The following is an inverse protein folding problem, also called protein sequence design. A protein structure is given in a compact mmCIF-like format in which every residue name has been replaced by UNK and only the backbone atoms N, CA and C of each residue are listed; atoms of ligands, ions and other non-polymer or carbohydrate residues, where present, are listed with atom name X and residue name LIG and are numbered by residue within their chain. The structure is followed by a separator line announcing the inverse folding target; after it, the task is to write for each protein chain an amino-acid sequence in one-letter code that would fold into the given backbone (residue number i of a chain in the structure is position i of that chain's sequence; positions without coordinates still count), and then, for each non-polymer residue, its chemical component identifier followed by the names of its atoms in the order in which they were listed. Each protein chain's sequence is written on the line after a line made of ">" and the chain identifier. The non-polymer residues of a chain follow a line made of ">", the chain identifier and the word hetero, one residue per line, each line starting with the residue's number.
data_IF_052421140469
#
_entry.id   IF_052421140469
#
_cell.length_a   1.000
_cell.length_b   1.000
_cell.length_c   1.000
_cell.angle_alpha   90.00
_cell.angle_beta   90.00
_cell.angle_gamma   90.00
#
_symmetry.space_group_name_H-M   'P 1'
#
loop_
_entity.id
_entity.type
_entity.pdbx_description
1 polymer ?
#
# COMPACT_ATOMS: atom_id res chain seq x y z
N UNK A 1 45.31 72.63 23.24
CA UNK A 1 44.10 71.80 22.21
C UNK A 1 44.53 70.23 21.98
N UNK A 2 43.63 69.82 22.92
CA UNK A 2 43.50 68.25 23.11
C UNK A 2 43.00 67.27 21.99
N UNK A 3 43.38 66.96 20.76
CA UNK A 3 42.79 65.84 19.60
C UNK A 3 42.13 64.11 20.79
N UNK A 4 40.92 64.38 20.59
CA UNK A 4 40.12 63.43 20.91
C UNK A 4 40.50 62.11 20.14
N UNK A 5 41.04 61.07 19.95
CA UNK A 5 41.08 60.43 18.94
C UNK A 5 39.58 58.66 19.49
N UNK A 6 38.84 58.90 18.50
CA UNK A 6 37.90 57.89 19.08
C UNK A 6 37.89 56.81 17.87
N UNK A 7 38.16 55.48 18.86
CA UNK A 7 38.62 54.18 18.51
C UNK A 7 36.96 53.71 18.05
N UNK A 8 36.47 53.51 16.90
CA UNK A 8 35.19 52.66 16.47
C UNK A 8 35.74 50.98 16.03
N UNK A 9 35.41 50.11 17.57
CA UNK A 9 35.05 49.07 18.05
C UNK A 9 34.21 48.47 16.38
N UNK A 10 34.38 47.68 15.73
CA UNK A 10 33.63 47.18 14.58
C UNK A 10 33.07 45.65 15.31
N UNK A 11 32.00 45.42 15.58
CA UNK A 11 31.94 44.21 16.03
C UNK A 11 31.99 42.93 15.14
N UNK A 12 32.29 42.15 15.03
CA UNK A 12 32.26 41.15 13.49
C UNK A 12 30.99 40.15 14.41
N UNK A 13 29.73 40.40 14.15
CA UNK A 13 28.73 39.40 14.06
C UNK A 13 28.68 38.07 13.34
N UNK A 14 29.76 37.05 13.54
CA UNK A 14 29.84 35.96 13.22
C UNK A 14 28.21 35.26 12.75
N UNK A 15 27.54 35.52 11.61
CA UNK A 15 26.54 34.74 10.92
C UNK A 15 27.44 32.92 10.94
N UNK A 16 27.06 32.00 12.08
CA UNK A 16 27.03 30.84 11.95
C UNK A 16 26.33 30.44 11.38
N UNK A 17 25.97 30.02 9.92
CA UNK A 17 24.93 29.03 9.44
C UNK A 17 24.05 28.08 10.56
N UNK A 18 22.99 27.74 10.31
CA UNK A 18 22.79 26.30 11.23
C UNK A 18 23.18 25.53 10.44
N UNK A 19 23.65 24.25 10.63
CA UNK A 19 24.44 23.16 9.55
C UNK A 19 23.38 22.24 9.24
N UNK A 20 22.87 22.39 8.06
CA UNK A 20 21.89 21.91 7.23
C UNK A 20 21.77 20.02 8.02
N UNK A 21 21.17 19.74 8.79
CA UNK A 21 21.42 17.80 9.41
C UNK A 21 21.28 17.20 8.21
N UNK A 22 22.01 16.21 8.25
CA UNK A 22 21.89 15.34 6.98
C UNK A 22 20.87 14.66 7.26
N UNK A 23 19.61 14.75 6.15
CA UNK A 23 18.61 13.99 5.87
C UNK A 23 18.97 12.54 5.86
N UNK A 24 18.00 11.81 6.76
CA UNK A 24 18.53 10.18 6.97
C UNK A 24 18.05 9.56 5.60
N UNK A 25 18.26 9.09 4.79
CA UNK A 25 18.07 8.19 3.68
C UNK A 25 17.75 6.62 3.61
N UNK A 26 17.13 5.99 3.27
CA UNK A 26 16.53 4.95 3.32
C UNK A 26 17.02 4.31 1.47
N UNK A 27 17.78 3.31 0.94
CA UNK A 27 17.96 3.04 -0.10
C UNK A 27 17.18 1.31 0.05
N UNK A 28 16.02 1.64 -0.79
CA UNK A 28 15.33 0.27 -1.22
C UNK A 28 15.66 -0.30 -2.60
N UNK A 29 15.72 -1.64 -2.65
CA UNK A 29 16.07 -2.05 -4.30
C UNK A 29 14.66 -2.61 -4.39
N UNK A 30 14.18 -2.30 -5.83
CA UNK A 30 13.07 -2.62 -6.88
C UNK A 30 13.49 -3.53 -7.04
N UNK A 31 12.57 -4.79 -7.89
CA UNK A 31 12.58 -5.55 -8.69
C UNK A 31 11.51 -5.66 -10.19
N UNK A 32 12.33 -5.30 -11.21
CA UNK A 32 11.43 -5.25 -12.23
C UNK A 32 11.91 -6.38 -12.83
N UNK A 33 10.24 -7.29 -13.23
CA UNK A 33 10.62 -8.29 -14.09
C UNK A 33 11.60 -8.32 -15.48
N UNK A 34 12.56 -9.35 -15.55
CA UNK A 34 13.35 -9.00 -16.95
C UNK A 34 14.53 -7.56 -16.96
N UNK A 35 14.14 -6.90 -16.19
CA UNK A 35 15.22 -5.39 -15.47
C UNK A 35 16.19 -5.66 -14.53
N UNK A 36 17.48 -4.65 -14.71
CA UNK A 36 17.93 -4.35 -13.52
C UNK A 36 17.41 -4.02 -12.35
N UNK A 37 17.92 -4.62 -11.03
CA UNK A 37 17.33 -4.20 -9.95
C UNK A 37 17.57 -2.89 -9.67
N UNK A 38 16.33 -2.09 -9.81
CA UNK A 38 17.04 -0.55 -9.35
C UNK A 38 17.31 -0.50 -7.87
N UNK A 39 18.05 0.40 -7.63
CA UNK A 39 18.28 0.93 -6.40
C UNK A 39 17.72 2.66 -6.17
N UNK A 40 16.41 2.49 -5.76
CA UNK A 40 15.99 3.72 -5.40
C UNK A 40 16.42 4.34 -3.71
N UNK A 41 16.64 5.38 -3.70
CA UNK A 41 16.96 6.16 -2.24
C UNK A 41 15.21 6.76 -2.00
N UNK A 42 15.00 6.61 -1.26
CA UNK A 42 13.92 7.60 -0.65
C UNK A 42 14.65 8.38 0.75
N UNK A 43 14.16 9.67 1.09
CA UNK A 43 14.32 10.10 2.03
C UNK A 43 13.53 9.36 3.36
N UNK A 44 13.88 9.62 4.53
CA UNK A 44 13.24 8.86 5.81
C UNK A 44 12.89 10.74 6.47
N UNK A 45 11.03 10.25 6.67
CA UNK A 45 10.72 11.95 6.76
C UNK A 45 10.75 11.50 8.75
N UNK A 46 10.31 12.39 9.63
CA UNK A 46 10.38 12.45 11.38
C UNK A 46 10.12 11.32 12.02
N UNK A 47 9.39 10.79 11.45
CA UNK A 47 7.89 9.97 11.70
C UNK A 47 8.85 8.27 11.19
N UNK A 48 9.64 8.31 10.32
CA UNK A 48 10.48 7.10 10.08
C UNK A 48 9.82 6.54 9.11
N UNK A 49 8.82 7.61 7.91
CA UNK A 49 8.50 6.81 7.19
C UNK A 49 9.28 7.18 5.66
N UNK A 50 9.44 6.38 4.62
CA UNK A 50 9.42 7.15 2.83
C UNK A 50 8.53 6.78 2.66
N UNK A 51 8.31 7.81 1.56
CA UNK A 51 7.16 7.86 0.12
C UNK A 51 7.71 7.03 -0.76
N UNK A 52 6.87 6.09 -1.14
CA UNK A 52 6.94 4.99 -2.28
C UNK A 52 6.04 5.72 -3.62
N UNK A 53 5.63 6.53 -2.94
CA UNK A 53 5.32 7.32 -4.36
C UNK A 53 5.18 9.18 -4.31
N UNK A 54 5.76 9.66 -4.54
CA UNK A 54 5.98 11.35 -4.81
C UNK A 54 4.82 11.90 -5.33
N UNK A 55 3.69 11.66 -5.57
CA UNK A 55 3.01 12.03 -6.43
C UNK A 55 3.38 12.35 -7.63
N UNK A 56 4.40 12.29 -8.15
CA UNK A 56 4.09 13.07 -9.70
C UNK A 56 5.09 11.96 -10.50
N UNK A 57 5.49 10.66 -9.96
CA UNK A 57 6.17 9.97 -10.60
C UNK A 57 5.97 8.54 -10.38
N UNK A 58 5.83 7.31 -11.43
CA UNK A 58 5.28 5.95 -11.06
C UNK A 58 6.61 5.49 -10.93
N UNK A 59 7.57 5.78 -10.14
CA UNK A 59 8.77 5.20 -9.80
C UNK A 59 8.87 3.82 -8.77
N UNK A 60 9.47 3.06 -9.58
CA UNK A 60 9.63 1.60 -8.28
C UNK A 60 7.85 0.83 -8.71
N UNK A 61 6.79 1.70 -8.98
CA UNK A 61 5.70 0.77 -9.49
C UNK A 61 5.78 0.61 -10.90
N UNK A 62 5.24 -0.74 -11.06
CA UNK A 62 4.88 -1.51 -12.45
C UNK A 62 3.42 -2.38 -12.56
N UNK A 63 3.39 -2.78 -13.39
CA UNK A 63 1.65 -3.55 -13.59
C UNK A 63 2.60 -5.10 -12.78
N UNK A 64 1.56 -5.71 -12.17
CA UNK A 64 1.59 -6.99 -11.64
C UNK A 64 1.90 -7.83 -12.66
N UNK A 65 3.16 -8.66 -12.58
CA UNK A 65 3.52 -9.85 -13.67
C UNK A 65 4.29 -9.41 -14.78
N UNK A 66 4.21 -8.16 -14.99
CA UNK A 66 5.34 -6.93 -15.96
C UNK A 66 5.85 -6.08 -15.61
N UNK A 67 7.38 -5.75 -16.29
CA UNK A 67 8.34 -5.16 -15.79
C UNK A 67 7.86 -3.36 -16.68
N UNK A 68 6.76 -3.34 -16.64
CA UNK A 68 5.78 -1.90 -17.27
C UNK A 68 5.00 -1.17 -16.71
N UNK A 69 4.33 -0.54 -16.34
CA UNK A 69 3.01 -0.17 -16.14
C UNK A 69 1.70 0.37 -16.93
N UNK A 70 0.65 -0.52 -16.78
CA UNK A 70 0.30 -0.23 -17.79
C UNK A 70 -0.36 0.72 -17.30
N UNK A 71 -0.91 1.72 -19.19
CA UNK A 71 -1.52 2.55 -19.65
C UNK A 71 -2.75 3.34 -18.93
N UNK A 72 -3.52 2.29 -18.45
CA UNK A 72 -4.91 3.11 -17.33
C UNK A 72 -4.40 3.28 -16.12
N UNK A 73 -3.26 3.15 -15.43
CA UNK A 73 -2.51 3.90 -14.43
C UNK A 73 -1.92 4.97 -14.74
N UNK A 74 -2.43 6.06 -14.34
CA UNK A 74 -1.45 7.61 -14.36
C UNK A 74 -1.52 8.09 -13.24
N UNK A 75 -0.94 9.03 -12.93
CA UNK A 75 -0.63 9.95 -12.21
C UNK A 75 -1.14 11.37 -12.58
N UNK A 76 -2.30 11.88 -11.64
CA UNK A 76 -3.21 12.32 -12.30
C UNK A 76 -3.30 13.49 -10.34
N UNK A 77 -3.00 14.78 -10.78
CA UNK A 77 -3.45 15.71 -9.74
C UNK A 77 -2.80 15.40 -8.36
N UNK A 78 -1.79 14.53 -8.44
CA UNK A 78 -0.69 14.13 -7.16
C UNK A 78 -1.42 12.80 -7.00
N UNK A 79 -1.85 12.33 -7.32
CA UNK A 79 -2.35 10.54 -7.30
C UNK A 79 -2.24 9.68 -8.31
N UNK A 80 -1.79 8.29 -7.58
CA UNK A 80 -1.98 7.29 -8.62
C UNK A 80 -3.41 7.04 -8.70
N UNK A 81 -3.91 7.35 -10.36
CA UNK A 81 -5.19 7.05 -10.34
C UNK A 81 -5.35 5.96 -11.43
N UNK A 82 -6.54 5.15 -11.28
CA UNK A 82 -6.75 4.23 -12.72
C UNK A 82 -7.65 4.71 -13.38
N UNK A 83 -8.03 4.75 -14.45
CA UNK A 83 -8.84 5.23 -15.15
C UNK A 83 -9.60 4.15 -16.03
N UNK A 84 -10.82 4.30 -15.91
CA UNK A 84 -12.01 3.56 -16.38
C UNK A 84 -11.75 3.50 -17.92
N UNK A 85 -12.23 2.91 -18.80
CA UNK A 85 -12.07 2.60 -19.85
C UNK A 85 -11.31 1.83 -21.26
N UNK A 86 -11.06 2.19 -22.20
CA UNK A 86 -10.42 1.10 -23.15
C UNK A 86 -8.66 0.93 -22.73
N UNK A 87 -7.90 0.08 -23.32
CA UNK A 87 -6.28 -0.25 -23.31
C UNK A 87 -6.17 -1.33 -21.92
N UNK A 88 -5.34 -1.21 -21.49
CA UNK A 88 -4.37 -1.96 -20.99
C UNK A 88 -4.75 -1.53 -19.45
N UNK A 89 -5.04 -2.94 -18.48
CA UNK A 89 -5.59 -2.56 -17.32
C UNK A 89 -4.17 -3.23 -16.61
N UNK A 90 -5.01 -3.64 -15.12
CA UNK A 90 -4.42 -4.76 -14.82
C UNK A 90 -3.93 -4.10 -13.05
N UNK A 91 -3.57 -5.38 -12.00
CA UNK A 91 -3.25 -4.78 -10.72
C UNK A 91 -1.84 -4.26 -10.62
N UNK A 92 -1.44 -3.25 -10.11
CA UNK A 92 0.11 -2.67 -9.74
C UNK A 92 0.39 -2.96 -8.60
N UNK A 93 1.80 -2.86 -8.35
CA UNK A 93 2.52 -3.01 -7.17
C UNK A 93 3.38 -2.21 -7.49
N UNK A 94 4.30 -2.07 -6.08
CA UNK A 94 5.63 -1.22 -5.64
C UNK A 94 6.26 -2.66 -5.53
N UNK A 95 7.53 -2.56 -6.57
CA UNK A 95 8.37 -3.60 -6.88
C UNK A 95 9.57 -4.10 -5.92
N UNK A 96 9.01 -3.97 -4.52
CA UNK A 96 9.68 -4.44 -3.58
C UNK A 96 9.00 -4.68 -2.78
N UNK A 97 9.40 -6.22 -1.86
CA UNK A 97 9.22 -7.24 -0.93
C UNK A 97 8.92 -6.46 0.52
N UNK A 98 8.14 -6.69 1.07
CA UNK A 98 8.09 -5.53 2.53
C UNK A 98 7.54 -6.69 3.75
N UNK A 99 8.36 -7.35 5.06
CA UNK A 99 8.11 -7.99 6.07
C UNK A 99 7.42 -7.30 6.95
N UNK A 100 8.13 -6.57 7.84
CA UNK A 100 7.50 -6.25 8.78
C UNK A 100 7.10 -4.50 8.80
N UNK A 101 6.04 -3.98 8.72
CA UNK A 101 6.01 -2.71 7.94
C UNK A 101 4.86 -1.56 8.63
N UNK A 102 4.55 -0.47 8.72
CA UNK A 102 3.00 0.56 8.55
C UNK A 102 3.32 0.74 7.03
N UNK A 103 2.06 0.82 6.07
CA UNK A 103 1.41 1.30 5.44
C UNK A 103 0.28 1.92 5.57
N UNK A 104 0.64 3.54 5.14
CA UNK A 104 -0.68 4.39 4.81
C UNK A 104 -0.90 5.16 3.36
N UNK A 105 -2.21 5.40 3.38
CA UNK A 105 -1.98 5.90 2.23
C UNK A 105 -3.47 6.40 2.51
N UNK A 106 -4.14 7.34 1.59
CA UNK A 106 -5.66 7.39 1.63
C UNK A 106 -5.85 7.53 0.21
N UNK A 107 -7.22 6.98 0.00
CA UNK A 107 -7.47 6.42 -1.65
C UNK A 107 -9.36 6.97 -1.46
N UNK A 108 -9.86 7.31 -2.37
CA UNK A 108 -11.01 7.99 -3.37
C UNK A 108 -11.47 6.92 -4.28
N UNK A 109 -12.47 6.69 -4.27
CA UNK A 109 -13.51 5.89 -5.10
C UNK A 109 -14.63 6.86 -5.95
N UNK A 110 -15.01 6.43 -7.54
CA UNK A 110 -16.22 6.53 -8.06
C UNK A 110 -17.34 6.20 -7.52
N UNK A 111 -18.43 6.66 -7.77
CA UNK A 111 -19.45 6.03 -7.46
C UNK A 111 -20.09 4.53 -7.81
N UNK A 112 -20.48 3.36 -6.96
CA UNK A 112 -20.64 1.79 -7.24
C UNK A 112 -19.43 1.20 -7.53
N UNK A 113 -18.00 1.84 -7.09
CA UNK A 113 -16.42 1.40 -7.38
C UNK A 113 -16.16 0.35 -6.13
N UNK A 114 -15.29 -0.15 -6.78
CA UNK A 114 -14.55 -1.30 -6.17
C UNK A 114 -12.75 -1.61 -6.62
N UNK A 115 -12.57 -1.40 -5.61
CA UNK A 115 -10.88 -1.73 -5.88
C UNK A 115 -10.37 -2.49 -4.53
N UNK A 116 -8.71 -2.79 -4.37
CA UNK A 116 -8.18 -3.52 -2.78
C UNK A 116 -6.71 -2.63 -2.51
N UNK A 117 -6.47 -3.43 -1.71
CA UNK A 117 -5.14 -2.72 -1.47
C UNK A 117 -4.81 -4.05 -0.77
N UNK A 118 -3.66 -4.87 -1.52
CA UNK A 118 -2.94 -6.26 -1.36
C UNK A 118 -1.70 -6.07 -0.80
N UNK A 119 -1.06 -6.91 0.28
CA UNK A 119 -0.31 -6.57 1.41
C UNK A 119 0.42 -8.18 1.43
N UNK A 120 1.57 -8.40 1.11
CA UNK A 120 2.13 -9.54 1.40
C UNK A 120 1.69 -10.79 0.26
N UNK A 121 1.68 -9.86 -0.96
CA UNK A 121 1.13 -10.52 -2.34
C UNK A 121 2.90 -11.07 -2.66
N UNK A 122 2.67 -12.24 -3.71
CA UNK A 122 3.18 -13.12 -4.29
C UNK A 122 3.14 -12.98 -6.23
N UNK A 123 4.05 -12.97 -6.91
CA UNK A 123 4.14 -13.18 -8.16
C UNK A 123 4.45 -14.76 -8.39
N UNK A 124 3.23 -15.60 -8.49
CA UNK A 124 3.34 -16.83 -8.98
C UNK A 124 2.95 -16.87 -10.01
N UNK A 125 4.12 -17.55 -11.12
CA UNK A 125 3.60 -18.48 -12.41
C UNK A 125 3.12 -19.75 -12.69
N UNK A 126 1.93 -19.27 -13.63
CA UNK A 126 1.07 -20.77 -13.69
C UNK A 126 1.83 -21.55 -14.68
N UNK A 127 1.73 -22.87 -15.06
CA UNK A 127 2.07 -23.35 -15.61
C UNK A 127 2.18 -23.41 -17.30
N UNK A 128 0.68 -22.72 -18.02
CA UNK A 128 0.75 -22.22 -18.71
C UNK A 128 1.37 -20.70 -19.37
N UNK A 129 2.61 -20.61 -18.43
CA UNK A 129 3.31 -19.21 -18.93
C UNK A 129 2.26 -17.95 -18.25
N UNK A 130 1.32 -17.89 -18.04
CA UNK A 130 0.41 -16.78 -17.12
C UNK A 130 1.03 -16.61 -16.02
N UNK A 131 0.15 -15.73 -14.80
CA UNK A 131 0.09 -15.33 -13.82
C UNK A 131 -0.75 -15.22 -12.86
N UNK A 132 -0.86 -16.49 -11.97
CA UNK A 132 -1.68 -16.11 -10.50
C UNK A 132 -2.56 -15.27 -10.44
N UNK A 133 -3.77 -14.41 -10.49
CA UNK A 133 -3.92 -12.96 -10.01
C UNK A 133 -3.48 -13.24 -8.52
N UNK A 134 -3.25 -11.65 -7.94
CA UNK A 134 -2.47 -11.41 -7.04
C UNK A 134 -3.28 -11.50 -5.77
N UNK A 135 -4.66 -11.72 -5.98
CA UNK A 135 -5.26 -11.64 -4.98
C UNK A 135 -5.73 -13.02 -4.14
N UNK A 136 -5.29 -14.13 -4.82
CA UNK A 136 -5.29 -14.91 -4.69
C UNK A 136 -3.93 -15.36 -3.73
N UNK A 137 -2.84 -14.79 -3.71
CA UNK A 137 -1.54 -14.94 -3.16
C UNK A 137 -1.31 -13.88 -1.58
N UNK A 138 -2.63 -12.99 -1.54
CA UNK A 138 -2.22 -11.42 -1.01
C UNK A 138 -3.82 -11.15 -0.14
N UNK A 139 -3.33 -11.22 1.62
CA UNK A 139 -4.36 -10.64 1.66
C UNK A 139 -4.72 -9.05 1.32
N UNK A 140 -5.87 -9.31 1.72
CA UNK A 140 -6.51 -7.86 0.83
C UNK A 140 -7.28 -6.96 1.98
N UNK A 141 -7.14 -5.38 1.90
CA UNK A 141 -7.83 -4.55 2.20
C UNK A 141 -8.83 -3.71 1.35
N UNK A 142 -10.26 -4.06 1.53
CA UNK A 142 -10.72 -3.64 0.96
C UNK A 142 -11.25 -2.23 0.18
N UNK A 143 -11.46 -1.91 -0.79
CA UNK A 143 -11.99 -0.53 -0.98
C UNK A 143 -13.15 -0.25 -2.05
N UNK A 144 -14.09 0.06 -1.65
CA UNK A 144 -15.41 0.06 -2.07
C UNK A 144 -16.37 1.23 -1.59
N UNK A 145 -17.23 1.59 -2.66
CA UNK A 145 -18.36 2.36 -2.29
C UNK A 145 -19.13 1.51 -1.65
N UNK A 146 -19.54 1.89 -0.32
CA UNK A 146 -19.98 0.83 0.87
C UNK A 146 -21.63 1.01 0.71
N UNK A 147 -22.31 2.16 -0.11
CA UNK A 147 -23.47 2.13 -0.13
C UNK A 147 -24.07 1.45 -2.00
N UNK A 148 -23.46 1.70 -2.83
CA UNK A 148 -23.85 1.66 -4.32
C UNK A 148 -23.32 -0.13 -4.57
N UNK A 149 -22.11 -0.05 -4.24
CA UNK A 149 -21.67 -1.37 -4.85
C UNK A 149 -22.26 -2.75 -4.13
N UNK A 150 -22.59 -3.38 -5.59
CA UNK A 150 -23.03 -4.72 -4.87
C UNK A 150 -22.27 -5.69 -4.00
N UNK A 151 -21.57 -5.73 -4.10
CA UNK A 151 -20.60 -6.34 -3.18
C UNK A 151 -20.29 -5.88 -1.76
N UNK A 152 -20.76 -4.77 -1.38
CA UNK A 152 -21.52 -4.64 -0.21
C UNK A 152 -22.53 -5.61 0.54
N UNK A 153 -23.03 -6.00 0.06
CA UNK A 153 -24.34 -6.62 1.04
C UNK A 153 -24.26 -8.41 0.52
N UNK A 154 -22.87 -8.77 -0.34
CA UNK A 154 -22.39 -9.77 -0.66
C UNK A 154 -21.58 -10.32 0.95
N UNK A 155 -21.58 -11.92 1.38
CA UNK A 155 -20.59 -12.42 1.81
C UNK A 155 -21.04 -12.45 3.33
N UNK A 156 -20.46 -12.14 4.82
CA UNK A 156 -20.99 -12.22 6.25
C UNK A 156 -20.93 -11.12 6.73
N UNK A 157 -21.64 -10.77 7.32
CA UNK A 157 -21.52 -9.48 8.20
C UNK A 157 -20.75 -8.19 7.96
N UNK A 158 -21.18 -7.97 6.81
CA UNK A 158 -20.53 -7.05 5.94
C UNK A 158 -18.71 -7.09 5.92
N UNK A 159 -18.21 -8.59 5.40
CA UNK A 159 -17.02 -8.57 5.45
C UNK A 159 -16.38 -8.45 4.26
N UNK A 160 -17.09 -7.75 3.53
CA UNK A 160 -16.83 -7.87 1.94
C UNK A 160 -16.70 -5.77 1.82
N UNK A 161 -17.12 -5.26 2.86
CA UNK A 161 -16.95 -3.51 2.91
C UNK A 161 -15.91 -3.04 2.95
N UNK A 162 -15.05 -1.44 3.19
CA UNK A 162 -13.89 -1.21 2.92
C UNK A 162 -13.64 -1.23 4.51
N UNK A 163 -11.99 -1.44 4.07
CA UNK A 163 -11.14 -1.67 5.03
C UNK A 163 -11.59 -3.04 5.69
N UNK A 164 -12.73 -3.97 5.28
CA UNK A 164 -12.23 -5.35 5.45
C UNK A 164 -11.38 -6.08 5.31
N UNK A 165 -11.08 -7.11 6.01
CA UNK A 165 -10.24 -8.24 5.36
C UNK A 165 -11.09 -9.14 4.75
N UNK A 166 -10.97 -9.35 3.32
CA UNK A 166 -11.58 -9.17 1.87
C UNK A 166 -12.28 -10.40 2.23
N UNK A 167 -13.40 -10.64 2.42
CA UNK A 167 -14.06 -12.27 2.48
C UNK A 167 -14.26 -12.82 3.85
N UNK A 168 -13.31 -12.51 4.83
CA UNK A 168 -12.91 -12.95 6.19
C UNK A 168 -13.46 -12.38 7.65
N UNK A 169 -12.45 -10.80 7.59
CA UNK A 169 -13.05 -10.26 8.71
C UNK A 169 -13.50 -8.90 8.52
N UNK A 170 -14.81 -8.78 9.10
CA UNK A 170 -15.53 -7.11 8.59
C UNK A 170 -14.96 -6.22 9.81
N UNK A 171 -14.79 -5.11 8.88
CA UNK A 171 -14.21 -3.97 9.51
C UNK A 171 -15.23 -3.24 10.28
N UNK A 172 -14.78 -3.16 11.87
CA UNK A 172 -15.88 -2.76 12.81
C UNK A 172 -15.19 -2.14 13.42
N UNK A 173 -15.64 -0.33 13.71
CA UNK A 173 -17.15 0.40 13.11
C UNK A 173 -16.43 0.20 11.98
N UNK A 174 -17.64 0.37 11.15
CA UNK A 174 -17.69 0.67 9.60
C UNK A 174 -17.38 2.48 9.88
N UNK A 175 -16.57 3.34 9.12
CA UNK A 175 -16.42 4.03 9.35
C UNK A 175 -15.63 4.98 7.66
N UNK A 176 -16.10 4.18 6.69
CA UNK A 176 -15.99 4.68 5.20
C UNK A 176 -16.54 5.68 5.15
N UNK A 177 -15.91 6.93 4.41
CA UNK A 177 -16.51 8.44 4.20
C UNK A 177 -17.06 8.00 2.51
N UNK A 178 -18.15 8.25 2.20
CA UNK A 178 -19.32 7.83 0.80
C UNK A 178 -17.85 8.36 -0.20
N UNK A 179 -18.36 7.40 -1.88
CA UNK A 179 -17.71 7.96 -2.62
C UNK A 179 -17.36 9.26 -3.02
N UNK A 180 -16.89 9.53 -3.70
CA UNK A 180 -16.37 10.70 -4.14
C UNK A 180 -15.60 11.47 -2.61
N UNK A 181 -15.47 10.82 -1.61
CA UNK A 181 -14.70 11.55 -0.35
C UNK A 181 -13.21 10.73 -0.60
N UNK A 182 -12.47 11.24 0.53
CA UNK A 182 -11.36 10.69 0.72
C UNK A 182 -11.13 9.87 2.21
N UNK A 183 -10.49 8.58 2.10
CA UNK A 183 -10.24 7.94 3.10
C UNK A 183 -9.11 7.22 3.42
N UNK A 184 -8.90 7.83 4.49
CA UNK A 184 -7.30 6.85 4.89
C UNK A 184 -7.30 5.71 5.06
N UNK A 185 -6.05 4.94 5.03
CA UNK A 185 -6.33 3.72 5.32
C UNK A 185 -4.39 3.40 6.07
N UNK A 186 -4.06 2.46 7.13
CA UNK A 186 -3.15 2.21 7.43
C UNK A 186 -3.00 1.02 7.93
N UNK A 187 -2.28 0.15 7.71
CA UNK A 187 -1.91 -1.38 7.56
C UNK A 187 -0.57 -1.89 8.30
N UNK A 188 -0.85 -2.13 9.31
CA UNK A 188 0.33 -2.71 10.17
C UNK A 188 0.75 -3.94 9.81
N UNK A 189 1.73 -3.84 9.44
CA UNK A 189 2.23 -6.13 9.67
C UNK A 189 3.22 -6.11 10.13
N UNK A 190 3.69 -6.85 11.93
CA UNK A 190 4.39 -6.95 12.34
C UNK A 190 4.42 -8.84 13.00
N UNK A 191 5.23 -9.52 12.66
CA UNK A 191 5.47 -10.75 13.30
C UNK A 191 4.50 -11.66 13.08
N UNK A 192 3.84 -11.20 11.87
CA UNK A 192 2.56 -11.94 11.58
C UNK A 192 1.13 -11.59 11.93
N UNK A 193 1.18 -10.42 12.93
CA UNK A 193 0.35 -9.21 13.61
C UNK A 193 -0.53 -8.45 12.62
N UNK A 194 -1.33 -8.74 12.04
CA UNK A 194 -1.97 -7.26 11.50
C UNK A 194 -3.19 -6.77 11.97
N UNK A 195 -3.10 -5.61 11.13
CA UNK A 195 -3.92 -4.32 12.06
C UNK A 195 -4.56 -3.61 10.22
N UNK A 196 -5.86 -3.07 10.44
CA UNK A 196 -6.13 -2.33 9.28
C UNK A 196 -6.95 -1.59 9.91
N UNK A 197 -6.59 -0.18 9.72
CA UNK A 197 -7.25 1.23 10.29
C UNK A 197 -7.60 1.73 9.13
N UNK A 198 -9.24 2.12 9.36
CA UNK A 198 -9.61 3.56 8.67
C UNK A 198 -10.20 4.58 9.04
N UNK A 199 -10.15 5.80 8.83
CA UNK A 199 -9.98 7.41 9.26
C UNK A 199 -9.59 7.14 10.70
N UNK A 200 -8.25 6.93 10.97
CA UNK A 200 -7.39 6.80 12.18
C UNK A 200 -8.08 5.94 13.62
N UNK A 201 -9.28 5.30 12.86
CA UNK A 201 -9.62 4.28 13.55
C UNK A 201 -9.19 2.59 13.50
N UNK A 202 -9.13 1.81 14.50
CA UNK A 202 -8.47 0.78 14.18
C UNK A 202 -9.95 -0.43 14.49
N UNK A 203 -9.80 -1.08 12.93
CA UNK A 203 -11.45 -1.60 12.70
C UNK A 203 -11.29 -3.28 12.73
N UNK A 204 -9.98 -3.71 12.67
CA UNK A 204 -9.77 -4.94 12.82
C UNK A 204 -8.23 -5.48 12.98
N UNK A 205 -8.18 -6.69 13.81
CA UNK A 205 -6.88 -7.26 13.85
C UNK A 205 -6.80 -8.67 13.45
N UNK A 206 -6.00 -9.44 13.22
CA UNK A 206 -5.59 -11.03 13.21
C UNK A 206 -4.29 -11.20 13.42
N UNK A 207 -3.90 -12.62 13.33
CA UNK A 207 -2.93 -13.37 13.19
C UNK A 207 -2.73 -14.50 12.10
N UNK A 208 -1.37 -13.98 10.93
CA UNK A 208 -1.12 -14.37 10.02
C UNK A 208 -0.29 -16.07 10.33
N UNK A 209 -0.60 -16.79 9.56
CA UNK A 209 0.37 -18.66 10.08
C UNK A 209 -0.06 -19.04 11.13
N UNK A 210 -1.11 -18.77 10.98
CA UNK A 210 -1.76 -19.49 12.70
C UNK A 210 -2.55 -20.61 12.46
N UNK A 211 -2.95 -21.45 13.22
CA UNK A 211 -4.22 -22.41 12.83
C UNK A 211 -5.53 -21.79 12.90
N UNK A 212 -5.84 -20.66 13.72
CA UNK A 212 -7.12 -19.49 13.65
C UNK A 212 -6.81 -19.03 12.28
N UNK A 213 -5.85 -18.72 11.66
CA UNK A 213 -5.84 -18.01 10.10
C UNK A 213 -6.04 -19.31 8.78
N UNK A 214 -5.82 -20.13 9.32
CA UNK A 214 -5.83 -21.51 7.95
C UNK A 214 -7.74 -21.78 8.32
N UNK A 215 -7.70 -22.03 9.86
CA UNK A 215 -9.67 -21.99 9.86
C UNK A 215 -10.45 -21.20 8.93
N UNK A 216 -9.76 -19.90 9.52
CA UNK A 216 -10.55 -18.78 8.39
C UNK A 216 -11.05 -18.90 7.41
N UNK A 217 -9.41 -19.24 6.67
CA UNK A 217 -9.59 -19.26 4.99
C UNK A 217 -10.34 -20.21 4.76
N UNK A 218 -10.59 -21.68 5.57
CA UNK A 218 -11.26 -22.52 5.38
C UNK A 218 -12.59 -21.91 4.91
N UNK A 219 -13.12 -20.99 6.33
CA UNK A 219 -14.61 -20.38 6.19
C UNK A 219 -15.07 -19.64 5.07
N UNK A 220 -13.99 -19.00 4.35
CA UNK A 220 -14.53 -18.59 3.43
C UNK A 220 -14.22 -18.62 2.10
N UNK A 221 -14.40 -17.97 1.11
CA UNK A 221 -14.76 -18.27 -0.13
C UNK A 221 -13.34 -18.77 -1.21
N UNK A 222 -11.78 -18.61 -0.29
CA UNK A 222 -10.51 -19.01 -0.08
C UNK A 222 -10.36 -20.54 0.29
N UNK A 223 -11.04 -20.96 0.89
CA UNK A 223 -11.23 -22.51 1.63
C UNK A 223 -10.54 -23.53 0.22
N UNK A 224 -9.76 -24.53 0.89
CA UNK A 224 -9.19 -25.76 -0.30
C UNK A 224 -9.94 -26.41 -0.86
N UNK A 225 -11.16 -26.49 -0.46
CA UNK A 225 -12.45 -27.03 -1.42
C UNK A 225 -12.77 -26.14 -2.13
N UNK A 226 -12.92 -25.16 -2.28
CA UNK A 226 -13.56 -24.09 -3.59
C UNK A 226 -12.39 -23.51 -4.18
N UNK A 227 -11.21 -23.20 -3.85
CA UNK A 227 -9.89 -23.01 -4.36
C UNK A 227 -8.78 -23.48 -3.68
N UNK A 228 -8.50 -24.61 -4.96
CA UNK A 228 -7.07 -25.09 -3.40
C UNK A 228 -5.84 -24.27 -3.83
N UNK A 229 -5.80 -23.55 -4.63
CA UNK A 229 -4.45 -22.74 -5.08
C UNK A 229 -4.84 -20.71 -4.49
N UNK A 230 -5.86 -20.83 -4.63
CA UNK A 230 -5.79 -19.50 -3.20
C UNK A 230 -5.49 -20.16 -1.60
N UNK A 231 -5.97 -21.08 -1.05
CA UNK A 231 -5.82 -21.43 -0.19
C UNK A 231 -4.45 -21.88 0.11
N UNK A 232 -3.18 -22.31 -0.74
CA UNK A 232 -2.38 -22.76 -0.41
C UNK A 232 -1.50 -21.39 -0.54
N UNK A 233 -1.74 -20.63 -1.06
CA UNK A 233 -1.27 -19.15 -1.59
C UNK A 233 -1.19 -18.32 -0.50
N UNK A 234 -3.00 -18.21 0.04
CA UNK A 234 -3.41 -16.90 0.79
C UNK A 234 -2.72 -17.65 2.65
N UNK A 235 -2.81 -19.19 2.79
CA UNK A 235 -2.11 -19.89 4.07
C UNK A 235 -0.53 -19.83 4.49
N UNK A 236 0.37 -19.51 3.06
CA UNK A 236 1.40 -18.88 3.53
C UNK A 236 1.91 -17.82 2.27
N UNK A 237 0.99 -16.61 2.60
CA UNK A 237 1.33 -15.67 1.97
C UNK A 237 2.79 -15.05 2.29
N UNK A 238 3.43 -13.83 1.65
CA UNK A 238 4.53 -13.55 1.67
C UNK A 238 5.98 -14.87 1.81
N UNK A 239 5.01 -16.21 1.15
CA UNK A 239 6.23 -17.21 1.19
C UNK A 239 6.48 -17.58 2.46
N UNK A 240 7.69 -18.13 2.18
CA UNK A 240 8.73 -19.33 3.06
C UNK A 240 9.85 -17.92 3.97
N UNK A 241 9.37 -16.21 3.57
CA UNK A 241 10.47 -15.54 4.07
C UNK A 241 9.05 -14.35 4.78
N UNK A 242 7.88 -14.70 4.86
CA UNK A 242 6.79 -13.65 5.15
C UNK A 242 7.00 -12.25 4.83
N UNK A 243 7.58 -12.23 3.15
CA UNK A 243 7.69 -10.89 2.81
C UNK A 243 7.16 -10.59 1.45
N UNK A 244 6.42 -9.72 1.49
CA UNK A 244 5.84 -9.94 -0.04
C UNK A 244 5.70 -7.88 -0.58
N UNK A 245 4.76 -8.09 -1.73
CA UNK A 245 4.49 -7.07 -2.57
C UNK A 245 3.45 -6.34 -1.63
N UNK A 246 3.51 -5.48 -1.96
CA UNK A 246 2.07 -3.87 -1.26
C UNK A 246 1.42 -3.61 -2.73
N UNK A 247 0.25 -3.84 -3.33
CA UNK A 247 -0.51 -3.46 -4.65
C UNK A 247 -1.61 -2.99 -4.87
N UNK A 248 -2.16 -2.49 -5.86
CA UNK A 248 -3.26 -2.35 -5.64
C UNK A 248 -3.81 -2.92 -7.10
N UNK A 249 -5.12 -3.20 -6.39
CA UNK A 249 -6.57 -3.68 -7.57
C UNK A 249 -6.98 -2.48 -8.74
N UNK A 250 -6.99 -3.43 -9.85
CA UNK A 250 -7.98 -2.94 -11.21
C UNK A 250 -8.91 -3.75 -10.76
N UNK A 251 -10.02 -3.18 -10.38
CA UNK A 251 -11.68 -3.93 -10.45
C UNK A 251 -12.17 -3.20 -11.61
N UNK A 252 -11.93 -2.93 -12.34
CA UNK A 252 -12.55 -1.94 -13.44
C UNK A 252 -12.93 -0.13 -13.51
N UNK A 253 -13.17 -0.01 -11.84
CA UNK A 253 -13.75 1.12 -11.69
C UNK A 253 -12.68 2.38 -11.05
N UNK A 254 -12.78 3.28 -11.72
CA UNK A 254 -11.96 4.69 -11.10
C UNK A 254 -11.61 4.98 -9.50
N UNK A 255 -10.47 4.86 -9.11
CA UNK A 255 -10.00 4.60 -8.03
C UNK A 255 -9.06 5.59 -7.99
N UNK A 256 -8.55 6.50 -6.96
CA UNK A 256 -7.05 6.96 -6.91
C UNK A 256 -6.91 7.14 -5.24
N UNK A 257 -5.25 7.00 -5.56
CA UNK A 257 -4.85 7.19 -4.32
C UNK A 257 -3.58 7.31 -3.88
N UNK A 258 -3.24 8.42 -2.99
CA UNK A 258 -2.09 9.75 -2.60
C UNK A 258 -1.83 9.29 -1.56
N UNK A 259 -0.70 10.32 -1.30
CA UNK A 259 0.18 10.18 0.46
C UNK A 259 0.74 8.44 0.78
N UNK A 260 0.99 7.69 -0.16
CA UNK A 260 1.44 6.39 0.22
C UNK A 260 2.71 6.46 0.80
N UNK A 261 2.90 6.05 1.92
CA UNK A 261 4.07 5.84 2.30
C UNK A 261 4.54 4.33 3.25
N UNK A 262 5.18 4.26 3.49
CA UNK A 262 5.48 2.97 4.39
C UNK A 262 6.67 3.39 5.54
N UNK A 263 6.65 2.86 6.17
CA UNK A 263 8.09 2.63 7.59
C UNK A 263 8.00 1.58 7.77
N UNK A 264 9.51 0.65 7.63
CA UNK A 264 9.86 -0.56 7.88
C UNK A 264 10.15 -0.82 9.12
N UNK A 265 9.42 -1.71 9.81
CA UNK A 265 9.91 -2.01 11.22
C UNK A 265 10.41 -3.21 11.25
N UNK A 266 11.44 -2.98 12.70
CA UNK A 266 12.41 -4.11 12.92
C UNK A 266 11.58 -5.23 13.76
#
# INVERSE_FOLDING_TARGET
>A
MNKLVIILAVALIGFSSPAMAKKKTLKVSTELKGAETQKISFEVDKDGFIRIFDGKTTKGWRSYGKDYLAPRWTVDNGCLHFKRGQGEGGDIIFAHKFKNFILEMEWKIQEGGNSGIFYLGQEVARPDGGMEPIYISAPECQVLDNENHPDAKLGVDGNRKSSSLYDMIPAKPQNANPWGQWNKVRIVVKNGKVEHWQNDVKVLSYVLWTPEWTKMLQESKFSEKAWPAAFQLLNNCGGDKHEGLIGMQDHGDEVWFRNIRVKILK
#
